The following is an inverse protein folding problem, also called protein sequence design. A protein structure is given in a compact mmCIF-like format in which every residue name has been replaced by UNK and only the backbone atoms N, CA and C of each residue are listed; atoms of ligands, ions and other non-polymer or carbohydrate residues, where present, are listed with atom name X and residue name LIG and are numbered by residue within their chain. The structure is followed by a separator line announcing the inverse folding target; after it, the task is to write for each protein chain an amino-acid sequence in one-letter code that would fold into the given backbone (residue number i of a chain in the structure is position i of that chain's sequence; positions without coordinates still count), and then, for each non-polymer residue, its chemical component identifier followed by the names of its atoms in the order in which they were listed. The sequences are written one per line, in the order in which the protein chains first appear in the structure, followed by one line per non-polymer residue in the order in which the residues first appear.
data_IF_889752838015
#
_entry.id   IF_889752838015
#
_cell.length_a   1.000
_cell.length_b   1.000
_cell.length_c   1.000
_cell.angle_alpha   90.00
_cell.angle_beta   90.00
_cell.angle_gamma   90.00
#
_symmetry.space_group_name_H-M   'P 1'
#
loop_
_entity.id
_entity.type
_entity.pdbx_description
1 polymer ?
#
# COMPACT_ATOMS: atom_id res chain seq x y z
N UNK A 1 -12.95 -8.39 -14.35
CA UNK A 1 -13.89 -8.24 -13.18
C UNK A 1 -15.12 -8.33 -13.43
N UNK A 2 -15.66 -8.97 -12.46
CA UNK A 2 -17.15 -9.52 -12.59
C UNK A 2 -17.94 -8.40 -12.02
N UNK A 3 -19.30 -7.93 -12.12
CA UNK A 3 -20.12 -7.19 -11.46
C UNK A 3 -20.71 -8.01 -9.93
N UNK A 4 -20.60 -7.87 -8.87
CA UNK A 4 -21.75 -7.68 -7.34
C UNK A 4 -22.58 -7.28 -7.06
N UNK A 5 -23.10 -7.27 -6.14
CA UNK A 5 -23.97 -6.86 -5.56
C UNK A 5 -23.98 -7.00 -4.12
N UNK A 6 -23.04 -6.11 -3.44
CA UNK A 6 -23.03 -6.50 -1.58
C UNK A 6 -23.39 -5.33 -0.99
N UNK A 7 -24.20 -5.76 0.25
CA UNK A 7 -24.38 -4.58 1.43
C UNK A 7 -22.39 -4.54 2.04
N UNK A 8 -22.27 -3.15 2.12
CA UNK A 8 -21.02 -2.81 2.58
C UNK A 8 -21.16 -1.30 3.74
N UNK A 9 -20.61 -1.41 4.77
CA UNK A 9 -20.67 -0.40 5.65
C UNK A 9 -20.08 0.46 5.12
N UNK A 10 -20.58 1.45 4.67
CA UNK A 10 -20.17 3.23 4.15
C UNK A 10 -19.15 3.52 5.03
N UNK A 11 -19.16 3.66 7.02
CA UNK A 11 -18.09 4.21 7.58
C UNK A 11 -17.37 3.38 7.47
N UNK A 12 -16.89 2.05 7.28
CA UNK A 12 -15.79 1.32 7.11
C UNK A 12 -15.18 1.80 5.55
N UNK A 13 -15.80 1.79 4.71
CA UNK A 13 -15.17 2.26 3.28
C UNK A 13 -14.86 3.34 3.14
N UNK A 14 -15.45 4.01 3.68
CA UNK A 14 -15.06 6.06 3.90
C UNK A 14 -13.61 5.63 4.69
N UNK A 15 -13.24 5.17 6.03
CA UNK A 15 -12.64 4.66 6.62
C UNK A 15 -11.36 4.45 5.68
N UNK A 16 -11.25 3.57 4.80
CA UNK A 16 -10.33 2.71 4.24
C UNK A 16 -9.89 4.04 2.83
N UNK A 17 -11.05 4.42 1.81
CA UNK A 17 -10.65 5.06 1.53
C UNK A 17 -9.59 6.60 1.95
N UNK A 18 -10.16 7.25 3.10
CA UNK A 18 -8.91 8.31 3.64
C UNK A 18 -7.89 7.60 3.84
N UNK A 19 -7.76 6.54 4.56
CA UNK A 19 -6.49 5.74 5.00
C UNK A 19 -5.32 5.78 3.84
N UNK A 20 -6.29 5.03 3.02
CA UNK A 20 -5.14 4.97 1.65
C UNK A 20 -5.31 5.90 0.10
N UNK A 21 -6.06 7.01 0.50
CA UNK A 21 -6.26 8.01 -0.66
C UNK A 21 -7.06 7.67 -1.60
N UNK A 22 -7.85 7.02 -1.95
CA UNK A 22 -8.88 6.51 -2.46
C UNK A 22 -10.17 7.05 -2.61
N UNK A 23 -10.37 6.98 -4.31
CA UNK A 23 -11.06 7.97 -4.86
C UNK A 23 -12.68 7.48 -4.82
N UNK A 24 -12.91 6.08 -4.97
CA UNK A 24 -13.67 4.94 -5.14
C UNK A 24 -14.07 3.95 -3.86
N UNK A 25 -15.25 3.65 -3.36
CA UNK A 25 -15.73 2.70 -2.97
C UNK A 25 -14.80 1.27 -3.32
N UNK A 26 -15.33 0.92 -4.69
CA UNK A 26 -14.56 -0.17 -5.71
C UNK A 26 -13.31 -0.49 -5.40
N UNK A 27 -12.44 0.81 -5.14
CA UNK A 27 -11.46 0.76 -5.29
C UNK A 27 -10.81 0.62 -3.24
N UNK A 28 -11.72 0.70 -2.56
CA UNK A 28 -11.37 0.24 -1.25
C UNK A 28 -11.38 -0.79 -0.93
N UNK A 29 -12.88 -1.63 -1.72
CA UNK A 29 -13.28 -2.99 -1.58
C UNK A 29 -12.04 -3.85 -2.42
N UNK A 30 -11.67 -3.64 -3.35
CA UNK A 30 -10.40 -4.69 -4.12
C UNK A 30 -8.73 -4.09 -3.75
N UNK A 31 -8.42 -2.89 -2.72
CA UNK A 31 -7.27 -2.43 -2.24
C UNK A 31 -7.72 -3.73 -1.24
N UNK A 32 -8.58 -3.36 -0.08
CA UNK A 32 -8.95 -4.59 1.08
C UNK A 32 -8.61 -6.25 0.93
N UNK A 33 -9.62 -6.40 -0.02
CA UNK A 33 -8.99 -7.86 -0.90
C UNK A 33 -7.56 -8.02 -1.09
N UNK A 34 -7.17 -7.38 -1.55
CA UNK A 34 -5.32 -7.49 -2.08
C UNK A 34 -4.69 -7.60 -0.99
N UNK A 35 -5.06 -6.66 -0.11
CA UNK A 35 -4.21 -6.65 0.85
C UNK A 35 -4.37 -8.08 2.29
N UNK A 36 -5.62 -8.49 2.56
CA UNK A 36 -5.69 -9.24 3.15
C UNK A 36 -5.26 -11.12 2.59
N UNK A 37 -5.31 -10.87 1.22
CA UNK A 37 -4.86 -11.78 0.25
C UNK A 37 -3.52 -11.95 0.24
N UNK A 38 -2.77 -10.27 0.18
CA UNK A 38 -1.47 -10.60 0.40
C UNK A 38 -0.94 -11.71 1.53
N UNK A 39 0.03 -13.07 1.10
CA UNK A 39 0.98 -13.63 1.72
C UNK A 39 2.44 -12.48 1.80
N UNK A 40 2.66 -12.74 3.07
CA UNK A 40 3.88 -11.86 3.43
C UNK A 40 4.95 -12.97 2.74
N UNK A 41 5.82 -11.91 2.18
CA UNK A 41 7.00 -12.12 1.75
C UNK A 41 7.65 -12.82 2.60
N UNK A 42 8.39 -14.38 2.01
CA UNK A 42 9.29 -15.28 2.42
C UNK A 42 10.71 -14.18 3.34
N UNK A 43 11.04 -14.71 4.52
CA UNK A 43 12.28 -13.92 4.63
C UNK A 43 13.57 -13.95 3.18
N UNK A 44 13.72 -15.22 2.80
CA UNK A 44 14.16 -15.26 1.56
C UNK A 44 13.80 -14.20 0.31
N UNK A 45 12.58 -14.54 0.50
CA UNK A 45 12.07 -13.25 -0.69
C UNK A 45 12.75 -11.70 -0.19
N UNK A 46 12.32 -11.15 0.83
CA UNK A 46 12.24 -9.68 1.14
C UNK A 46 14.54 -9.91 0.97
N UNK A 47 15.24 -10.97 1.52
CA UNK A 47 16.73 -10.59 1.15
C UNK A 47 16.71 -10.73 -0.27
N UNK A 48 16.32 -11.43 -1.40
CA UNK A 48 16.74 -11.22 -2.54
C UNK A 48 16.73 -9.67 -3.24
N UNK A 49 15.44 -8.97 -2.28
CA UNK A 49 15.01 -7.54 -3.09
C UNK A 49 16.55 -6.93 -2.48
N UNK A 50 17.24 -6.82 -1.45
CA UNK A 50 18.90 -6.56 -0.76
C UNK A 50 19.61 -5.77 -2.11
N UNK A 51 19.57 -4.67 -2.46
CA UNK A 51 19.91 -3.64 -3.44
C UNK A 51 19.42 -3.05 -3.99
N UNK A 52 17.94 -3.43 -4.48
CA UNK A 52 16.98 -3.20 -5.19
C UNK A 52 16.31 -2.10 -5.16
N UNK A 53 15.98 -1.12 -6.30
CA UNK A 53 15.23 -0.14 -5.80
C UNK A 53 15.57 1.37 -4.95
N UNK A 54 16.65 1.61 -5.16
CA UNK A 54 17.07 2.82 -4.66
C UNK A 54 18.66 3.17 -5.29
N UNK A 55 18.05 4.45 -5.89
CA UNK A 55 18.86 5.16 -6.86
C UNK A 55 19.09 6.76 -6.38
N UNK A 56 18.54 6.80 -4.77
CA UNK A 56 19.00 8.37 -4.24
C UNK A 56 20.68 8.60 -3.76
N UNK A 57 21.06 9.89 -3.73
CA UNK A 57 21.96 10.00 -3.41
C UNK A 57 22.07 10.30 -1.60
N UNK A 58 22.54 9.70 -0.55
CA UNK A 58 22.63 9.19 0.72
C UNK A 58 22.80 10.90 1.13
N UNK A 59 24.28 11.11 0.47
CA UNK A 59 25.03 12.26 1.21
C UNK A 59 23.98 13.53 1.20
N UNK A 60 23.64 13.71 -0.28
CA UNK A 60 22.74 14.50 -0.47
C UNK A 60 21.26 14.77 0.70
N UNK A 61 20.85 13.84 0.96
CA UNK A 61 19.77 13.59 1.92
C UNK A 61 20.21 14.20 2.81
N UNK A 62 21.41 13.60 3.60
CA UNK A 62 22.03 14.10 5.02
C UNK A 62 22.59 15.20 5.26
N UNK A 63 22.51 16.07 4.36
CA UNK A 63 23.24 17.63 4.64
C UNK A 63 21.94 18.61 4.73
N UNK A 64 21.16 17.79 4.53
CA UNK A 64 19.97 19.11 5.42
C UNK A 64 19.53 19.23 7.03
N UNK A 65 21.00 18.38 7.49
CA UNK A 65 20.58 18.74 9.29
C UNK A 65 21.97 19.20 9.62
N UNK A 66 22.32 19.89 8.83
CA UNK A 66 23.21 21.13 9.01
C UNK A 66 22.61 22.22 10.01
N UNK A 67 21.87 22.79 11.14
CA UNK A 67 21.70 23.83 11.51
C UNK A 67 22.63 24.45 12.11
#
# INVERSE_FOLDING_TARGET
MSRTNIEIDDAACATVMKRFNLTTKRDAVNFALQLLAAEAMTLDEARSLKGSGWDGDLDAMRESRVL
#
